data_IF_749705088693
#
_entry.id   IF_749705088693
#
_cell.length_a   1.000
_cell.length_b   1.000
_cell.length_c   1.000
_cell.angle_alpha   90.00
_cell.angle_beta   90.00
_cell.angle_gamma   90.00
#
_symmetry.space_group_name_H-M   'P 1'
#
loop_
_entity.id
_entity.type
_entity.pdbx_description
1 polymer ?
#
# COMPACT_ATOMS: atom_id res chain seq x y z
N UNK A 1 0.27 5.05 -4.57
CA UNK A 1 -0.74 4.78 -5.81
C UNK A 1 -1.51 3.71 -5.66
N UNK A 2 -2.47 3.11 -5.92
CA UNK A 2 -3.39 2.32 -6.00
C UNK A 2 -4.63 2.26 -7.18
N UNK A 3 -4.40 1.05 -7.88
CA UNK A 3 -5.50 1.35 -9.17
C UNK A 3 -5.83 -0.59 -9.44
N UNK A 4 -7.09 -0.41 -9.50
CA UNK A 4 -7.33 -1.68 -10.01
C UNK A 4 -8.34 -1.73 -11.63
N UNK A 5 -7.90 -2.76 -12.40
CA UNK A 5 -8.00 -3.37 -13.47
C UNK A 5 -8.84 -4.35 -13.56
N UNK A 6 -9.67 -4.38 -14.76
CA UNK A 6 -10.48 -5.64 -15.26
C UNK A 6 -9.19 -6.00 -16.11
N UNK A 7 -8.70 -7.42 -15.93
CA UNK A 7 -7.44 -8.15 -17.09
C UNK A 7 -8.04 -8.69 -18.00
N UNK A 8 -9.19 -8.79 -17.99
CA UNK A 8 -9.92 -9.27 -19.39
C UNK A 8 -9.65 -7.84 -20.67
N UNK A 9 -10.78 -6.78 -19.78
CA UNK A 9 -10.57 -5.31 -20.96
C UNK A 9 -9.05 -4.29 -20.69
N UNK A 10 -8.53 -4.35 -19.55
CA UNK A 10 -7.29 -3.73 -19.55
C UNK A 10 -8.16 -2.10 -19.04
N UNK A 11 -9.33 -2.15 -18.56
CA UNK A 11 -9.60 -0.80 -18.20
C UNK A 11 -9.58 -0.70 -16.98
N UNK A 12 -9.26 0.54 -16.44
CA UNK A 12 -9.18 0.90 -14.58
C UNK A 12 -10.54 1.62 -14.32
N UNK A 13 -10.64 0.63 -13.25
CA UNK A 13 -11.63 0.71 -12.54
C UNK A 13 -11.75 1.74 -11.03
N UNK A 14 -12.62 2.38 -11.27
CA UNK A 14 -12.48 3.88 -10.36
C UNK A 14 -12.74 2.83 -8.78
N UNK A 15 -12.12 3.44 -7.75
CA UNK A 15 -12.36 2.79 -6.65
C UNK A 15 -12.92 4.00 -5.64
N UNK A 16 -13.51 3.56 -4.77
CA UNK A 16 -14.22 4.76 -3.50
C UNK A 16 -13.10 5.26 -3.37
N UNK A 17 -11.91 5.52 -2.77
CA UNK A 17 -11.00 6.57 -2.11
C UNK A 17 -10.09 6.83 -2.86
N UNK A 18 -10.08 7.09 -4.26
CA UNK A 18 -9.79 7.62 -5.15
C UNK A 18 -9.07 6.91 -6.72
N UNK A 19 -8.80 7.48 -8.04
CA UNK A 19 -8.25 6.88 -8.63
C UNK A 19 -6.76 7.25 -8.85
N UNK A 20 -6.12 8.33 -7.96
CA UNK A 20 -4.99 8.89 -7.66
C UNK A 20 -4.71 8.58 -6.34
N UNK A 21 -4.66 7.58 -5.39
CA UNK A 21 -4.69 7.79 -3.83
C UNK A 21 -3.33 8.25 -3.44
N UNK A 22 -3.34 8.87 -2.13
CA UNK A 22 -2.13 9.14 -1.53
C UNK A 22 -2.31 8.26 -0.36
N UNK A 23 -1.13 7.76 0.46
CA UNK A 23 -1.04 7.24 1.64
C UNK A 23 0.35 6.15 1.83
N UNK A 24 0.60 5.71 2.68
CA UNK A 24 1.48 4.78 3.42
C UNK A 24 1.36 3.73 3.94
N UNK A 25 2.36 2.44 4.21
CA UNK A 25 2.33 1.73 4.75
C UNK A 25 3.34 1.41 5.69
N UNK A 26 3.20 0.94 6.84
CA UNK A 26 4.28 1.02 7.89
C UNK A 26 3.84 -0.55 8.65
N UNK A 27 5.43 -0.89 8.40
CA UNK A 27 5.48 -2.48 9.34
C UNK A 27 6.46 -2.09 10.27
N UNK A 28 5.95 -2.96 11.60
CA UNK A 28 6.78 -2.70 12.46
C UNK A 28 7.44 -4.08 12.83
N UNK A 29 9.03 -3.73 13.48
CA UNK A 29 9.09 -5.43 13.81
C UNK A 29 8.67 -6.29 14.55
N UNK A 30 7.45 -5.63 15.31
CA UNK A 30 7.05 -6.48 16.23
C UNK A 30 5.57 -7.13 15.74
N UNK A 31 5.97 -7.24 14.06
CA UNK A 31 4.88 -8.14 13.38
C UNK A 31 3.49 -7.42 12.92
N UNK A 32 3.27 -6.19 13.36
CA UNK A 32 2.49 -5.14 13.45
C UNK A 32 2.49 -4.69 12.01
N UNK A 33 1.08 -4.31 11.73
CA UNK A 33 1.09 -3.16 9.81
C UNK A 33 -0.37 -2.33 9.93
N UNK A 34 0.39 -0.76 9.57
CA UNK A 34 -0.67 -0.13 9.35
C UNK A 34 -0.71 0.19 8.10
N UNK A 35 -1.68 0.40 7.52
CA UNK A 35 -2.08 1.02 5.99
C UNK A 35 -2.79 2.29 6.09
N UNK A 36 -2.74 3.41 5.92
CA UNK A 36 -3.78 4.22 5.33
C UNK A 36 -3.81 4.98 3.90
N UNK A 37 -4.72 4.88 3.05
CA UNK A 37 -4.77 5.28 1.73
C UNK A 37 -6.12 6.38 1.80
N UNK A 38 -5.89 7.50 1.48
CA UNK A 38 -6.82 8.55 1.46
C UNK A 38 -6.60 9.44 -0.28
N UNK A 39 -7.72 9.87 -0.80
CA UNK A 39 -7.91 10.85 -1.65
C UNK A 39 -6.85 11.71 -1.81
N UNK A 40 -6.11 12.27 -3.05
CA UNK A 40 -5.48 13.16 -3.10
C UNK A 40 -5.98 14.64 -2.51
N UNK A 41 -5.24 15.26 -2.34
CA UNK A 41 -6.02 17.00 -2.10
C UNK A 41 -5.85 17.59 -3.07
N UNK A 42 -4.29 16.83 -4.02
CA UNK A 42 -4.08 18.02 -4.86
C UNK A 42 -4.51 17.56 -6.57
N UNK A 43 -5.07 16.44 -6.38
CA UNK A 43 -5.50 15.88 -8.17
C UNK A 43 -7.22 15.46 -7.82
N UNK A 44 -7.69 15.19 -6.28
CA UNK A 44 -9.13 15.16 -6.74
C UNK A 44 -9.22 16.01 -4.99
N UNK A 45 -9.37 17.49 -4.80
CA UNK A 45 -10.00 18.22 -4.10
C UNK A 45 -11.13 17.70 -4.00
N UNK A 46 -12.22 17.22 -4.97
CA UNK A 46 -13.37 17.16 -4.34
C UNK A 46 -13.93 16.19 -3.21
N UNK A 47 -13.04 15.13 -3.66
CA UNK A 47 -12.98 13.92 -2.45
C UNK A 47 -11.97 13.87 -0.75
N UNK A 48 -11.36 15.62 -0.92
CA UNK A 48 -10.07 15.91 -0.16
C UNK A 48 -9.79 17.27 -0.02
N UNK A 49 -10.99 18.02 0.43
CA UNK A 49 -10.78 19.31 0.23
C UNK A 49 -9.58 19.81 1.75
N UNK A 50 -9.06 21.10 0.85
CA UNK A 50 -8.11 21.69 1.45
C UNK A 50 -8.59 22.52 2.88
N UNK A 51 -9.45 22.67 2.87
CA UNK A 51 -10.57 23.43 3.90
C UNK A 51 -10.89 22.72 5.41
N UNK A 52 -10.28 21.17 5.06
CA UNK A 52 -10.87 20.94 6.59
C UNK A 52 -9.35 20.94 6.92
N UNK A 53 -8.72 20.68 8.61
CA UNK A 53 -7.69 20.96 9.40
C UNK A 53 -7.73 19.89 10.16
N UNK A 54 -5.93 19.31 10.19
CA UNK A 54 -5.33 19.06 12.06
C UNK A 54 -4.99 19.45 12.45
N UNK A 55 -5.66 19.11 14.24
CA UNK A 55 -6.40 18.83 14.27
C UNK A 55 -7.72 19.59 14.22
N UNK A 56 -8.89 18.98 13.77
CA UNK A 56 -10.41 19.93 13.19
C UNK A 56 -10.39 21.02 14.31
N UNK A 57 -11.05 21.69 13.51
CA UNK A 57 -11.51 23.04 14.37
C UNK A 57 -12.64 23.27 14.33
N UNK A 58 -13.33 23.97 15.15
CA UNK A 58 -14.82 23.85 15.86
C UNK A 58 -15.52 25.02 14.30
N UNK A 59 -14.40 25.32 13.65
CA UNK A 59 -15.84 25.70 12.47
C UNK A 59 -15.65 25.29 11.07
N UNK A 60 -14.65 23.84 11.15
CA UNK A 60 -14.35 22.82 9.72
C UNK A 60 -15.93 22.23 9.56
N UNK A 61 -16.12 22.47 8.29
CA UNK A 61 -17.40 21.67 7.50
C UNK A 61 -17.78 20.16 7.90
N UNK A 62 -18.41 19.66 8.67
CA UNK A 62 -18.86 17.60 9.00
C UNK A 62 -18.59 17.38 7.44
N UNK A 63 -19.45 18.22 6.83
CA UNK A 63 -19.58 17.76 5.40
C UNK A 63 -18.50 17.66 4.68
N UNK A 64 -17.33 18.08 4.67
CA UNK A 64 -16.23 17.86 4.24
C UNK A 64 -15.46 16.95 4.95
N UNK A 65 -15.47 16.84 6.29
CA UNK A 65 -14.78 15.83 6.77
C UNK A 65 -15.16 14.71 6.63
N UNK A 66 -17.00 14.24 6.76
CA UNK A 66 -17.22 13.16 5.93
C UNK A 66 -16.98 12.62 5.11
N UNK A 67 -17.01 13.66 3.86
CA UNK A 67 -16.64 13.30 2.58
C UNK A 67 -14.96 12.75 2.41
N UNK A 68 -14.15 13.16 3.49
CA UNK A 68 -13.03 12.48 3.73
C UNK A 68 -12.45 11.32 4.12
N UNK A 69 -13.09 11.08 5.06
CA UNK A 69 -13.91 10.15 5.41
C UNK A 69 -14.25 9.17 4.89
N UNK A 70 -15.10 9.32 3.96
CA UNK A 70 -15.80 8.41 2.86
C UNK A 70 -14.45 7.88 1.92
N UNK A 71 -13.86 8.92 1.82
CA UNK A 71 -12.66 8.54 0.94
C UNK A 71 -11.21 7.69 1.77
N UNK A 72 -11.85 7.56 2.62
CA UNK A 72 -10.27 6.86 3.13
C UNK A 72 -10.45 5.85 4.01
N UNK A 73 -9.16 5.02 3.33
CA UNK A 73 -8.85 3.56 3.70
C UNK A 73 -7.82 3.23 5.17
N UNK A 74 -8.26 2.88 6.47
CA UNK A 74 -7.39 2.84 7.42
C UNK A 74 -7.24 1.27 7.42
N UNK A 75 -6.49 0.40 7.62
CA UNK A 75 -6.09 -0.61 7.87
C UNK A 75 -4.84 -1.14 8.89
N UNK A 76 -5.32 -1.74 9.92
CA UNK A 76 -4.34 -1.91 11.02
C UNK A 76 -4.15 -3.78 11.25
N UNK A 77 -3.03 -4.07 11.37
CA UNK A 77 -3.47 -5.89 12.04
C UNK A 77 -1.58 -6.11 11.86
N UNK A 78 -1.53 -7.88 12.06
CA UNK A 78 -0.29 -8.69 12.32
C UNK A 78 -0.37 -9.08 10.58
N UNK A 79 0.88 -8.81 10.25
CA UNK A 79 1.62 -9.24 9.01
C UNK A 79 2.37 -10.63 8.75
N UNK A 80 2.28 -11.44 7.38
CA UNK A 80 3.39 -12.53 7.37
C UNK A 80 4.24 -12.34 5.85
N UNK A 81 5.25 -12.36 5.84
CA UNK A 81 5.82 -12.91 5.03
C UNK A 81 5.62 -14.12 4.41
N UNK A 82 5.74 -14.76 3.05
CA UNK A 82 5.80 -16.24 3.19
C UNK A 82 6.34 -16.43 1.27
N UNK A 83 6.80 -17.28 1.25
CA UNK A 83 7.00 -18.02 -0.48
C UNK A 83 7.81 -16.76 -0.73
N UNK A 84 8.97 -16.09 0.18
CA UNK A 84 9.82 -15.07 -0.20
C UNK A 84 10.91 -15.90 -1.10
N UNK A 85 10.92 -15.07 -1.88
CA UNK A 85 12.34 -15.45 -3.43
C UNK A 85 13.06 -14.00 -4.06
N UNK A 86 13.87 -14.44 -3.89
CA UNK A 86 14.54 -13.36 -4.45
C UNK A 86 15.45 -13.80 -5.69
N UNK A 87 14.91 -12.84 -6.88
CA UNK A 87 15.04 -13.09 -8.52
C UNK A 87 16.93 -12.62 -8.52
N UNK A 88 18.24 -13.13 -7.66
CA UNK A 88 18.85 -12.93 -7.77
C UNK A 88 20.26 -13.59 -7.47
N UNK A 89 19.94 -14.63 -6.97
CA UNK A 89 20.93 -16.07 -6.68
C UNK A 89 21.30 -16.68 -7.67
N UNK A 90 23.02 -16.06 -8.28
CA UNK A 90 23.72 -17.10 -8.47
C UNK A 90 24.25 -17.94 -7.15
N UNK A 91 24.23 -19.51 -7.77
CA UNK A 91 24.34 -20.35 -6.87
C UNK A 91 25.15 -20.23 -5.43
N UNK A 92 24.54 -20.15 -4.97
CA UNK A 92 25.62 -19.86 -2.91
C UNK A 92 24.91 -18.69 -1.88
N UNK A 93 24.39 -19.97 -1.25
CA UNK A 93 24.24 -19.96 0.48
C UNK A 93 23.87 -18.75 0.64
N UNK A 94 22.63 -18.18 1.30
CA UNK A 94 21.78 -17.48 1.88
C UNK A 94 22.66 -16.07 1.89
N UNK A 95 22.88 -15.27 1.03
CA UNK A 95 23.10 -14.19 0.78
C UNK A 95 22.48 -12.98 0.55
N UNK A 96 22.04 -12.29 1.56
CA UNK A 96 20.92 -10.93 0.96
C UNK A 96 20.80 -10.36 0.01
N UNK A 97 19.52 -10.17 -0.44
CA UNK A 97 18.58 -9.55 -1.00
C UNK A 97 19.10 -8.31 -1.69
N UNK A 98 20.60 -8.05 -1.76
CA UNK A 98 21.01 -6.83 -2.01
C UNK A 98 20.86 -7.07 -3.20
N UNK A 99 20.48 -6.75 -4.55
CA UNK A 99 20.50 -6.50 -5.59
C UNK A 99 22.51 -6.72 -6.17
N UNK A 100 22.99 -7.28 -6.98
CA UNK A 100 24.27 -7.16 -7.29
C UNK A 100 24.21 -5.95 -8.12
N UNK A 101 24.43 -5.02 -8.49
CA UNK A 101 24.87 -3.84 -9.22
C UNK A 101 25.11 -4.56 -10.44
N UNK A 102 24.14 -4.74 -11.44
CA UNK A 102 24.01 -4.79 -12.73
C UNK A 102 24.07 -3.98 -13.81
N UNK A 103 24.52 -3.58 -14.60
CA UNK A 103 24.88 -2.39 -15.79
C UNK A 103 23.25 -1.36 -16.59
N UNK A 104 22.13 -2.15 -16.01
CA UNK A 104 20.87 -2.45 -16.35
C UNK A 104 19.51 -2.34 -15.73
N UNK A 105 19.63 -1.31 -15.02
CA UNK A 105 19.07 -0.29 -14.73
C UNK A 105 17.23 -1.04 -13.77
N UNK A 106 17.19 -2.71 -13.65
CA UNK A 106 15.86 -3.11 -12.80
C UNK A 106 16.49 -4.57 -12.30
N UNK A 107 17.15 -4.36 -11.31
CA UNK A 107 17.29 -5.17 -10.38
C UNK A 107 15.90 -5.53 -9.31
N UNK A 108 15.36 -6.83 -9.51
CA UNK A 108 14.46 -7.30 -8.87
C UNK A 108 14.77 -7.46 -7.39
N UNK A 109 14.12 -6.63 -6.90
CA UNK A 109 14.42 -7.20 -5.07
C UNK A 109 13.23 -8.52 -4.64
N UNK A 110 13.39 -8.94 -3.49
CA UNK A 110 12.57 -10.32 -2.60
C UNK A 110 11.08 -10.04 -3.44
N UNK A 111 10.07 -11.03 -3.91
CA UNK A 111 8.98 -11.13 -4.12
C UNK A 111 8.31 -12.40 -3.04
N UNK A 112 7.44 -12.69 -2.84
CA UNK A 112 6.52 -13.91 -2.45
C UNK A 112 4.95 -13.44 -2.25
N UNK A 113 4.46 -13.77 -0.75
CA UNK A 113 3.15 -13.66 -0.55
C UNK A 113 3.37 -12.75 1.07
N UNK A 114 2.41 -11.69 1.07
CA UNK A 114 2.10 -10.94 2.06
C UNK A 114 0.41 -11.39 2.41
N UNK A 115 0.49 -11.96 3.54
CA UNK A 115 -0.76 -12.11 4.58
C UNK A 115 -0.45 -10.92 5.75
N UNK A 116 -2.47 -9.65 5.28
CA UNK A 116 -2.34 -9.25 6.61
C UNK A 116 -3.76 -9.79 7.34
N UNK A 117 -3.63 -10.11 8.40
CA UNK A 117 -4.82 -10.63 9.04
C UNK A 117 -5.64 -9.04 9.70
N UNK A 118 -6.60 -8.73 9.58
CA UNK A 118 -7.04 -7.52 9.72
C UNK A 118 -7.98 -7.51 11.56
N UNK A 119 -6.90 -6.70 12.15
CA UNK A 119 -7.69 -6.57 13.46
C UNK A 119 -8.48 -5.20 14.09
N UNK A 120 -8.12 -4.43 13.21
CA UNK A 120 -9.10 -2.51 13.36
C UNK A 120 -8.70 -2.42 11.45
N UNK A 121 -10.07 -1.74 11.46
CA UNK A 121 -10.43 -1.19 9.78
C UNK A 121 -11.39 0.21 10.06
N UNK A 122 -10.90 1.30 9.42
CA UNK A 122 -12.26 2.36 8.96
C UNK A 122 -13.82 1.47 8.84
N UNK A 123 -13.54 0.61 7.63
CA UNK A 123 -14.87 -0.73 7.57
C UNK A 123 -14.40 -1.51 8.64
N UNK A 124 -15.41 -1.37 9.57
CA UNK A 124 -15.76 -2.45 10.18
C UNK A 124 -16.07 -3.82 9.91
N UNK A 125 -16.42 -4.29 8.48
CA UNK A 125 -16.84 -5.06 8.13
C UNK A 125 -15.66 -6.05 7.34
N UNK A 126 -14.40 -5.22 7.65
CA UNK A 126 -12.63 -5.61 7.27
C UNK A 126 -12.49 -6.61 8.56
N UNK A 127 -12.80 -6.23 9.51
CA UNK A 127 -12.51 -6.74 11.06
C UNK A 127 -12.49 -8.67 10.51
N UNK A 128 -11.52 -8.96 10.96
CA UNK A 128 -11.46 -10.72 10.76
C UNK A 128 -11.07 -11.05 9.53
N UNK A 129 -11.42 -10.24 8.61
CA UNK A 129 -10.76 -10.72 6.98
C UNK A 129 -8.94 -10.99 7.02
N UNK A 130 -8.31 -11.50 6.31
CA UNK A 130 -7.35 -11.87 5.87
C UNK A 130 -7.43 -11.22 4.19
N UNK A 131 -6.31 -9.91 3.79
CA UNK A 131 -5.91 -9.83 2.69
C UNK A 131 -4.87 -10.47 2.35
N UNK A 132 -4.61 -11.22 1.29
CA UNK A 132 -3.57 -12.21 0.88
C UNK A 132 -3.28 -11.52 -0.67
N UNK A 133 -1.75 -10.46 -0.28
CA UNK A 133 -1.20 -9.96 -1.77
C UNK A 133 -0.12 -10.85 -2.01
N UNK A 134 0.16 -10.62 -3.46
CA UNK A 134 1.88 -10.59 -3.92
C UNK A 134 2.32 -9.70 -3.25
N UNK A 135 3.63 -9.73 -3.64
CA UNK A 135 4.61 -8.97 -3.11
C UNK A 135 6.00 -8.91 -4.13
N UNK A 136 6.52 -7.64 -4.64
CA UNK A 136 7.60 -7.26 -5.29
C UNK A 136 8.06 -6.43 -4.66
N UNK A 137 9.59 -6.03 -4.32
CA UNK A 137 10.65 -5.06 -4.23
C UNK A 137 11.18 -4.83 -5.69
N UNK A 138 11.20 -3.67 -5.71
CA UNK A 138 11.80 -3.08 -7.76
C UNK A 138 12.47 -1.98 -7.09
N UNK A 139 13.15 -1.80 -8.25
CA UNK A 139 14.42 -0.20 -7.83
C UNK A 139 15.33 -0.43 -6.62
N UNK A 140 15.91 -0.99 -6.51
CA UNK A 140 16.81 -1.23 -5.81
C UNK A 140 16.00 -1.62 -4.34
N UNK A 141 15.20 -2.02 -4.02
CA UNK A 141 13.89 -2.09 -3.09
C UNK A 141 13.34 -0.45 -2.21
N UNK A 142 13.54 0.22 -3.39
CA UNK A 142 12.76 1.38 -3.22
C UNK A 142 11.38 1.86 -3.44
N UNK A 143 10.96 0.61 -4.29
CA UNK A 143 9.51 0.46 -4.43
C UNK A 143 9.38 -0.89 -4.09
N UNK A 144 7.90 -0.97 -3.39
CA UNK A 144 7.22 -1.86 -2.79
C UNK A 144 5.76 -2.11 -3.88
N UNK A 145 5.61 -3.34 -4.43
CA UNK A 145 4.43 -3.52 -4.89
C UNK A 145 3.46 -4.36 -4.14
N UNK A 146 2.43 -4.18 -4.06
CA UNK A 146 0.85 -5.06 -3.76
C UNK A 146 0.44 -5.67 -4.95
N UNK A 147 -0.32 -6.74 -5.05
CA UNK A 147 -0.89 -7.02 -6.11
C UNK A 147 -1.82 -7.87 -5.60
N UNK A 148 -3.26 -7.70 -5.22
CA UNK A 148 -4.54 -8.57 -4.73
C UNK A 148 -5.73 -8.91 -5.70
N UNK A 149 -5.37 -9.95 -5.89
CA UNK A 149 -6.72 -10.49 -6.59
C UNK A 149 -8.20 -10.89 -6.16
N UNK A 150 -8.71 -10.01 -6.96
CA UNK A 150 -10.20 -10.44 -6.21
C UNK A 150 -11.64 -11.08 -6.60
N UNK A 151 -10.56 -12.11 -7.86
CA UNK A 151 -11.38 -13.09 -8.55
C UNK A 151 -12.58 -11.90 -9.73
N UNK A 152 -12.91 -12.85 -10.81
CA UNK A 152 -13.83 -11.87 -11.31
C UNK A 152 -13.14 -11.53 -12.75
N UNK A 153 -11.64 -11.38 -12.63
CA UNK A 153 -11.06 -11.20 -13.53
C UNK A 153 -10.47 -9.18 -12.71
N UNK A 154 -10.84 -9.06 -11.41
CA UNK A 154 -10.78 -7.98 -11.05
C UNK A 154 -9.50 -7.98 -10.03
N UNK A 155 -7.92 -6.93 -10.65
CA UNK A 155 -6.74 -7.39 -9.91
C UNK A 155 -6.81 -5.80 -9.38
N UNK A 156 -5.80 -5.24 -8.12
CA UNK A 156 -5.71 -4.29 -7.43
C UNK A 156 -4.01 -4.16 -7.15
N UNK A 157 -3.41 -3.87 -8.07
CA UNK A 157 -2.22 -2.60 -7.49
C UNK A 157 -1.56 -1.55 -7.01
N UNK A 158 -1.24 -2.04 -5.74
CA UNK A 158 -0.47 -0.83 -4.90
C UNK A 158 0.60 -0.93 -4.94
N UNK A 159 1.19 0.70 -5.06
CA UNK A 159 2.82 0.75 -4.86
C UNK A 159 2.86 1.65 -4.09
N UNK A 160 3.92 1.51 -3.29
CA UNK A 160 4.50 2.49 -2.16
C UNK A 160 5.96 2.60 -2.57
N UNK A 161 6.44 3.96 -2.45
CA UNK A 161 8.08 4.02 -1.99
C UNK A 161 8.28 4.50 -0.73
N UNK A 162 9.82 3.92 -0.92
CA UNK A 162 10.45 3.64 0.06
C UNK A 162 10.93 5.22 0.68
N UNK A 163 10.52 5.77 1.99
CA UNK A 163 10.61 7.06 2.47
C UNK A 163 11.90 7.23 3.14
N UNK A 164 12.94 7.79 3.06
CA UNK A 164 14.10 7.90 3.78
C UNK A 164 13.82 8.02 5.21
N UNK A 165 14.95 6.93 5.59
CA UNK A 165 14.79 6.38 7.28
C UNK A 165 15.47 7.30 7.42
N UNK A 166 14.68 8.38 9.24
CA UNK A 166 14.94 8.98 9.88
C UNK A 166 14.87 8.38 11.37
N UNK A 167 16.28 8.39 12.08
CA UNK A 167 16.57 8.40 13.13
C UNK A 167 15.80 9.48 13.87
N UNK A 168 14.47 9.04 14.39
CA UNK A 168 13.96 10.11 15.04
C UNK A 168 14.26 9.90 16.74
N UNK A 169 14.75 8.77 17.56
CA UNK A 169 15.28 8.47 18.48
C UNK A 169 16.43 9.24 18.83
N UNK A 170 17.84 9.21 17.86
CA UNK A 170 18.85 9.17 18.19
C UNK A 170 18.98 10.30 19.09
#
# INVERSE_FOLDING_TARGET
MANTSNTTSGAIIPEWHSIYPSGGSVYAPSGHISFVITANDTTQPEFRPKTVSLPAQPSDSQADWATVAQHSLGVFGTFQFSNVSCSGSGKGKEKDCKGNKGDHGNESGPSGTLTVNITSATLPSDIGYQYVNTFKFTDDCNKHVLVADFGGGLVQTVWFYRLPQFDVFA
#
